data_IF_773904666685
#
_entry.id   IF_773904666685
#
_cell.length_a   1.000
_cell.length_b   1.000
_cell.length_c   1.000
_cell.angle_alpha   90.00
_cell.angle_beta   90.00
_cell.angle_gamma   90.00
#
_symmetry.space_group_name_H-M   'P 1'
#
loop_
_entity.id
_entity.type
_entity.pdbx_description
1 polymer ?
#
# COMPACT_ATOMS: atom_id res chain seq x y z
N UNK A 1 -14.57 -24.92 12.95
CA UNK A 1 -14.15 -23.89 14.16
C UNK A 1 -13.19 -22.89 13.83
N UNK A 2 -13.37 -21.89 14.12
CA UNK A 2 -12.54 -20.58 12.93
C UNK A 2 -11.20 -20.75 13.68
N UNK A 3 -10.24 -20.52 12.62
CA UNK A 3 -9.08 -20.55 13.19
C UNK A 3 -8.83 -18.91 13.13
N UNK A 4 -7.63 -18.65 13.69
CA UNK A 4 -6.63 -17.41 14.16
C UNK A 4 -5.69 -17.22 13.59
N UNK A 5 -5.50 -15.93 13.20
CA UNK A 5 -3.51 -15.83 13.16
C UNK A 5 -3.86 -14.53 13.29
N UNK A 6 -2.28 -14.25 14.20
CA UNK A 6 -2.19 -12.87 14.96
C UNK A 6 -1.84 -12.10 13.94
N UNK A 7 -2.66 -10.69 13.94
CA UNK A 7 -1.45 -9.75 13.05
C UNK A 7 0.01 -9.54 13.76
N UNK A 8 0.36 -9.48 12.65
CA UNK A 8 2.56 -8.94 12.83
C UNK A 8 2.41 -7.90 12.30
N UNK A 9 3.09 -7.50 11.27
CA UNK A 9 3.65 -6.85 10.48
C UNK A 9 2.67 -6.21 9.68
N UNK A 10 1.66 -6.38 9.27
CA UNK A 10 -0.32 -5.92 9.06
C UNK A 10 -0.72 -5.26 10.20
N UNK A 11 -0.47 -5.17 11.43
CA UNK A 11 -0.85 -4.65 12.69
C UNK A 11 -0.48 -2.85 12.45
N UNK A 12 0.29 -2.39 11.87
CA UNK A 12 0.94 -1.08 11.56
C UNK A 12 -0.63 -0.65 10.63
N UNK A 13 -1.64 -0.59 9.71
CA UNK A 13 -2.23 -0.48 9.57
C UNK A 13 -3.92 -0.67 9.94
N UNK A 14 -3.95 -1.35 11.19
CA UNK A 14 -5.10 -1.52 11.74
C UNK A 14 -5.86 -0.65 11.92
N UNK A 15 -4.89 0.66 12.87
CA UNK A 15 -5.46 2.23 12.47
C UNK A 15 -5.29 3.23 11.84
N UNK A 16 -4.57 3.09 11.39
CA UNK A 16 -4.37 3.74 9.86
C UNK A 16 -5.11 4.22 8.94
N UNK A 17 -6.01 5.51 9.03
CA UNK A 17 -7.25 6.38 8.49
C UNK A 17 -6.78 6.20 6.75
N UNK A 18 -5.16 6.30 6.47
CA UNK A 18 -4.77 6.46 5.18
C UNK A 18 -4.56 4.82 4.61
N UNK A 19 -5.44 3.68 4.99
CA UNK A 19 -4.52 2.36 4.69
C UNK A 19 -5.32 1.74 3.73
N UNK A 20 -5.56 2.28 2.49
CA UNK A 20 -6.37 2.29 1.53
C UNK A 20 -5.28 2.17 0.41
N UNK A 21 -4.90 1.00 -0.59
CA UNK A 21 -4.26 0.65 -1.60
C UNK A 21 -5.38 0.37 -2.86
N UNK A 22 -5.00 0.56 -3.79
CA UNK A 22 -6.15 0.66 -5.37
C UNK A 22 -5.59 0.18 -6.65
N UNK A 23 -6.23 -0.39 -7.09
CA UNK A 23 -5.76 -1.23 -8.62
C UNK A 23 -6.27 -0.73 -9.64
N UNK A 24 -6.39 -0.70 -10.50
CA UNK A 24 -7.43 -0.27 -11.78
C UNK A 24 -6.82 -1.00 -12.81
N UNK A 25 -7.91 -1.98 -13.26
CA UNK A 25 -7.31 -2.65 -14.84
C UNK A 25 -8.62 -1.90 -16.07
N UNK A 26 -7.85 -1.96 -17.11
CA UNK A 26 -8.86 -2.12 -18.24
C UNK A 26 -8.86 -3.46 -18.68
N UNK A 27 -9.86 -3.86 -19.05
CA UNK A 27 -10.69 -5.46 -19.82
C UNK A 27 -11.03 -5.18 -20.39
N UNK A 28 -10.22 -5.98 -22.16
CA UNK A 28 -11.19 -6.35 -23.11
C UNK A 28 -11.64 -7.20 -22.91
N UNK A 29 -12.53 -7.81 -23.85
CA UNK A 29 -13.05 -9.25 -24.22
C UNK A 29 -14.08 -9.47 -23.50
N UNK A 30 -14.71 -8.84 -22.71
CA UNK A 30 -16.18 -9.14 -22.11
C UNK A 30 -16.68 -7.21 -22.00
N UNK A 31 -18.04 -7.58 -22.08
CA UNK A 31 -18.79 -6.49 -21.70
C UNK A 31 -19.69 -6.46 -20.71
N UNK A 32 -19.99 -8.20 -19.89
CA UNK A 32 -20.90 -8.94 -19.15
C UNK A 32 -19.93 -8.58 -18.15
N UNK A 33 -20.80 -7.63 -16.95
CA UNK A 33 -20.48 -7.18 -15.80
C UNK A 33 -20.76 -8.35 -14.66
N UNK A 34 -21.34 -9.45 -15.06
CA UNK A 34 -21.85 -10.70 -14.61
C UNK A 34 -20.90 -11.72 -14.50
N UNK A 35 -19.90 -11.96 -15.37
CA UNK A 35 -18.93 -12.96 -15.78
C UNK A 35 -17.58 -12.17 -14.71
N UNK A 36 -17.45 -10.90 -14.67
CA UNK A 36 -16.55 -10.06 -14.06
C UNK A 36 -16.78 -10.48 -12.46
N UNK A 37 -17.92 -10.23 -12.15
CA UNK A 37 -18.53 -10.16 -11.23
C UNK A 37 -18.32 -11.45 -10.26
N UNK A 38 -18.69 -12.77 -11.42
CA UNK A 38 -18.22 -14.34 -10.60
C UNK A 38 -16.71 -14.55 -10.87
N UNK A 39 -16.11 -14.24 -11.72
CA UNK A 39 -14.69 -14.41 -11.58
C UNK A 39 -14.30 -13.49 -10.42
N UNK A 40 -14.50 -12.48 -9.61
CA UNK A 40 -14.17 -11.90 -8.27
C UNK A 40 -14.63 -13.00 -7.49
N UNK A 41 -15.53 -13.11 -7.32
CA UNK A 41 -16.48 -14.64 -6.21
C UNK A 41 -15.42 -15.71 -6.00
N UNK A 42 -14.54 -16.25 -7.67
CA UNK A 42 -13.75 -17.50 -7.56
C UNK A 42 -13.01 -17.24 -6.95
N UNK A 43 -11.96 -16.22 -7.37
CA UNK A 43 -11.07 -16.05 -7.02
C UNK A 43 -10.66 -15.44 -5.61
N UNK A 44 -12.40 -14.81 -4.86
CA UNK A 44 -12.01 -14.53 -3.49
C UNK A 44 -12.44 -15.60 -2.76
N UNK A 45 -12.33 -16.83 -3.40
CA UNK A 45 -12.91 -17.78 -2.61
C UNK A 45 -11.88 -19.10 -2.18
N UNK A 46 -10.68 -18.65 -3.93
CA UNK A 46 -9.72 -19.21 -3.53
C UNK A 46 -8.63 -18.48 -2.63
N UNK A 47 -9.02 -17.95 -2.63
CA UNK A 47 -7.37 -16.93 -1.64
C UNK A 47 -8.05 -16.71 0.21
N UNK A 48 -7.72 -17.36 1.00
CA UNK A 48 -8.07 -17.70 2.58
C UNK A 48 -8.25 -16.79 3.19
N UNK A 49 -7.45 -15.59 2.83
CA UNK A 49 -6.85 -14.42 3.58
C UNK A 49 -8.43 -13.80 3.47
N UNK A 50 -8.74 -13.56 2.16
CA UNK A 50 -9.60 -12.69 1.70
C UNK A 50 -11.09 -13.10 2.51
N UNK A 51 -11.57 -14.70 3.02
CA UNK A 51 -12.23 -14.86 3.67
C UNK A 51 -12.25 -15.25 5.37
N UNK A 52 -11.74 -13.64 5.78
CA UNK A 52 -11.63 -13.80 7.49
C UNK A 52 -12.34 -12.28 7.78
N UNK A 53 -11.52 -12.22 9.04
CA UNK A 53 -12.27 -10.81 9.43
C UNK A 53 -11.30 -10.41 10.59
N UNK A 54 -11.48 -9.48 10.83
CA UNK A 54 -10.99 -8.82 12.12
C UNK A 54 -11.28 -9.06 13.56
N UNK A 55 -10.53 -9.80 14.21
CA UNK A 55 -11.20 -9.94 15.81
C UNK A 55 -10.35 -8.46 16.48
N UNK A 56 -10.40 -7.86 17.57
CA UNK A 56 -9.66 -7.19 18.21
C UNK A 56 -10.38 -7.94 19.58
N UNK A 57 -9.58 -8.49 20.53
CA UNK A 57 -9.41 -9.17 21.88
C UNK A 57 -9.54 -7.84 22.90
N UNK A 58 -10.03 -7.68 24.37
CA UNK A 58 -10.16 -7.07 25.49
C UNK A 58 -8.79 -6.47 25.77
N UNK A 59 -7.89 -7.66 25.72
CA UNK A 59 -6.46 -7.32 25.70
C UNK A 59 -5.62 -6.50 24.87
N UNK A 60 -6.44 -5.99 23.79
CA UNK A 60 -5.39 -5.62 22.42
C UNK A 60 -5.16 -6.26 21.60
N UNK A 61 -4.69 -7.37 21.43
CA UNK A 61 -4.29 -8.50 20.97
C UNK A 61 -5.27 -8.49 18.83
N UNK A 62 -5.06 -8.23 18.63
CA UNK A 62 -5.92 -8.56 16.93
C UNK A 62 -5.29 -9.71 16.17
N UNK A 63 -6.53 -10.26 15.46
CA UNK A 63 -6.17 -11.54 14.62
C UNK A 63 -7.14 -11.45 12.71
N UNK A 64 -6.79 -12.00 11.78
CA UNK A 64 -7.65 -12.26 10.93
C UNK A 64 -8.08 -13.72 11.88
N UNK A 65 -9.40 -13.72 11.47
CA UNK A 65 -10.46 -14.98 12.12
C UNK A 65 -11.16 -15.43 10.42
N UNK A 66 -11.12 -16.59 10.47
CA UNK A 66 -11.79 -17.31 8.86
C UNK A 66 -12.91 -17.28 9.03
N UNK A 67 -13.62 -17.04 8.33
CA UNK A 67 -14.98 -17.06 8.42
C UNK A 67 -15.48 -17.97 7.15
N UNK A 68 -16.98 -18.54 6.51
CA UNK A 68 -17.32 -19.57 5.58
C UNK A 68 -17.23 -18.75 3.94
N UNK A 69 -17.46 -17.27 3.96
CA UNK A 69 -17.86 -16.47 2.68
C UNK A 69 -16.84 -15.56 3.27
N UNK A 70 -16.27 -14.58 2.18
CA UNK A 70 -15.53 -13.49 1.84
C UNK A 70 -16.76 -12.22 1.98
N UNK A 71 -17.08 -11.65 2.89
CA UNK A 71 -17.62 -10.35 2.44
C UNK A 71 -16.90 -8.90 2.19
N UNK A 72 -16.46 -9.21 0.79
CA UNK A 72 -16.33 -8.09 0.01
C UNK A 72 -16.88 -7.42 -0.73
N UNK A 73 -17.66 -6.14 -0.76
CA UNK A 73 -18.63 -6.05 -1.39
C UNK A 73 -18.60 -5.71 -3.64
N UNK A 74 -18.82 -5.80 -3.88
CA UNK A 74 -19.16 -6.01 -5.79
C UNK A 74 -19.75 -5.43 -6.13
N UNK A 75 -19.80 -4.35 -6.76
CA UNK A 75 -20.80 -3.02 -7.19
C UNK A 75 -20.90 -2.97 -8.50
N UNK A 76 -21.30 -2.82 -9.15
CA UNK A 76 -21.51 -2.47 -10.68
C UNK A 76 -22.21 -0.97 -10.94
N UNK A 77 -21.23 0.16 -11.39
CA UNK A 77 -21.60 1.14 -11.98
C UNK A 77 -21.41 1.53 -13.33
N UNK A 78 -21.75 2.51 -13.47
CA UNK A 78 -21.88 3.52 -14.84
C UNK A 78 -21.15 4.79 -14.21
N UNK A 79 -20.51 4.87 -12.97
CA UNK A 79 -20.14 6.20 -12.65
C UNK A 79 -18.15 6.17 -13.32
N UNK A 80 -18.17 7.23 -13.31
CA UNK A 80 -16.24 7.01 -13.78
C UNK A 80 -15.76 6.52 -12.68
N UNK A 81 -14.63 5.86 -12.61
CA UNK A 81 -13.82 4.96 -12.15
C UNK A 81 -12.98 5.93 -10.99
N UNK A 82 -12.57 7.14 -11.39
CA UNK A 82 -12.34 8.03 -10.23
C UNK A 82 -13.09 8.47 -9.76
N UNK A 83 -14.64 8.58 -9.48
CA UNK A 83 -15.46 8.89 -8.61
C UNK A 83 -15.75 7.64 -7.58
N UNK A 84 -15.74 6.56 -8.32
CA UNK A 84 -15.64 5.40 -7.44
C UNK A 84 -14.97 4.98 -6.28
N UNK A 85 -13.41 5.12 -6.69
CA UNK A 85 -11.85 5.74 -6.43
C UNK A 85 -12.57 6.74 -4.74
N UNK A 86 -13.06 8.03 -5.02
CA UNK A 86 -13.05 8.97 -4.37
C UNK A 86 -14.42 8.23 -3.23
N UNK A 87 -15.48 7.61 -3.84
CA UNK A 87 -16.32 7.31 -2.87
C UNK A 87 -15.98 6.50 -2.10
N UNK A 88 -15.41 5.14 -2.65
CA UNK A 88 -14.65 4.34 -1.43
C UNK A 88 -13.57 4.95 -0.28
N UNK A 89 -12.91 6.13 -0.76
CA UNK A 89 -11.91 6.57 0.15
C UNK A 89 -12.54 7.10 1.38
N UNK A 90 -13.68 7.54 0.97
CA UNK A 90 -14.67 8.74 1.85
C UNK A 90 -15.47 7.30 3.02
N UNK A 91 -15.37 6.22 2.84
CA UNK A 91 -16.40 5.05 3.61
C UNK A 91 -15.12 4.04 4.27
N UNK A 92 -14.91 4.35 5.49
CA UNK A 92 -14.28 3.46 6.03
C UNK A 92 -14.35 1.93 5.65
N UNK A 93 -13.54 1.06 5.56
CA UNK A 93 -13.53 -0.44 5.66
C UNK A 93 -13.99 -0.96 6.66
N UNK A 94 -15.83 -1.37 6.96
CA UNK A 94 -16.03 -2.52 8.07
C UNK A 94 -15.06 -3.69 8.03
N UNK A 95 -13.91 -3.67 9.05
CA UNK A 95 -13.00 -4.78 8.98
C UNK A 95 -13.61 -6.14 9.94
N UNK A 96 -14.82 -5.61 11.01
CA UNK A 96 -15.16 -6.33 11.86
C UNK A 96 -15.92 -7.38 11.28
N UNK A 97 -16.85 -7.34 10.25
CA UNK A 97 -17.88 -7.52 9.46
C UNK A 97 -16.62 -8.52 7.69
N UNK A 98 -15.26 -8.07 7.66
CA UNK A 98 -14.63 -8.97 6.66
C UNK A 98 -14.57 -8.24 5.15
N UNK A 99 -14.76 -7.07 5.34
CA UNK A 99 -14.67 -5.68 4.07
C UNK A 99 -13.64 -5.68 4.31
N UNK A 100 -12.78 -6.56 3.57
CA UNK A 100 -11.13 -5.97 3.45
C UNK A 100 -10.88 -5.67 2.10
N UNK A 101 -11.43 -5.61 1.06
CA UNK A 101 -11.90 -5.00 0.06
C UNK A 101 -12.82 -4.32 -0.42
N UNK A 102 -12.87 -4.28 -1.28
CA UNK A 102 -13.74 -3.27 -2.41
C UNK A 102 -13.33 -3.49 -3.87
N UNK A 103 -14.66 -4.02 -4.77
CA UNK A 103 -14.93 -4.27 -6.32
C UNK A 103 -15.67 -3.16 -6.96
N UNK A 104 -15.54 -2.78 -8.03
CA UNK A 104 -16.35 -1.44 -8.71
C UNK A 104 -15.92 -2.18 -9.90
N UNK A 105 -17.34 -2.80 -10.51
CA UNK A 105 -16.83 -2.68 -11.81
C UNK A 105 -17.86 -1.48 -12.48
N UNK A 106 -17.04 -0.87 -13.38
CA UNK A 106 -17.41 0.12 -14.26
C UNK A 106 -17.80 -0.36 -15.67
N UNK A 107 -18.74 -0.18 -15.95
CA UNK A 107 -19.32 -0.74 -17.04
C UNK A 107 -18.76 0.47 -18.34
N UNK A 108 -18.01 -0.42 -19.58
CA UNK A 108 -17.74 0.24 -20.77
C UNK A 108 -16.79 -0.45 -21.79
N UNK A 109 -16.61 0.05 -22.93
CA UNK A 109 -15.05 -0.59 -23.74
C UNK A 109 -14.22 0.68 -24.06
N UNK A 110 -12.89 -0.08 -22.74
CA UNK A 110 -12.96 -1.37 -22.47
C UNK A 110 -13.75 -1.11 -21.07
N UNK A 111 -14.00 -2.66 -20.39
CA UNK A 111 -14.95 -2.44 -19.11
C UNK A 111 -13.75 -2.06 -17.88
N UNK A 112 -13.71 -1.48 -17.25
CA UNK A 112 -12.76 -1.45 -15.95
C UNK A 112 -13.53 -1.84 -14.83
N UNK A 113 -12.18 -2.81 -14.17
CA UNK A 113 -12.40 -2.64 -12.47
C UNK A 113 -11.76 -2.26 -11.84
N UNK A 114 -11.60 -1.86 -10.85
CA UNK A 114 -11.24 -0.85 -9.72
C UNK A 114 -11.29 -1.63 -8.58
N UNK A 115 -10.73 -2.23 -7.88
CA UNK A 115 -9.96 -2.95 -6.59
C UNK A 115 -9.50 -1.92 -5.73
N UNK A 116 -10.21 -1.60 -4.51
CA UNK A 116 -9.54 -0.85 -3.30
C UNK A 116 -9.83 -1.79 -2.22
N UNK A 117 -8.42 -2.01 -1.56
CA UNK A 117 -8.27 -2.74 -0.63
C UNK A 117 -7.82 -2.41 0.62
N UNK A 118 -7.85 -2.47 2.10
CA UNK A 118 -7.68 -2.29 3.04
C UNK A 118 -5.75 -3.14 3.16
N UNK A 119 -4.84 -2.11 3.50
CA UNK A 119 -3.20 -2.96 3.48
C UNK A 119 -2.77 -3.82 4.40
N UNK A 120 -4.32 -4.24 5.57
CA UNK A 120 -3.83 -5.57 6.12
C UNK A 120 -4.03 -6.71 4.98
N UNK A 121 -4.69 -6.52 4.00
CA UNK A 121 -4.35 -8.02 3.45
C UNK A 121 -2.89 -7.73 2.48
N UNK A 122 -1.78 -7.26 2.24
CA UNK A 122 -1.04 -6.45 1.64
C UNK A 122 -0.99 -5.58 1.10
N UNK A 123 -0.22 -5.37 -0.19
CA UNK A 123 0.57 -4.20 -0.63
C UNK A 123 -0.14 -4.63 -1.89
N UNK A 124 0.51 -3.30 -3.14
CA UNK A 124 0.69 -3.56 -4.47
C UNK A 124 0.60 -5.09 -5.46
N UNK A 125 1.75 -5.59 -5.13
CA UNK A 125 2.08 -7.35 -5.14
C UNK A 125 0.55 -7.81 -5.51
N UNK A 126 0.54 -7.83 -3.75
CA UNK A 126 -1.06 -8.35 -3.18
C UNK A 126 -2.11 -8.48 -4.42
N UNK A 127 -2.43 -6.84 -4.58
CA UNK A 127 -3.32 -6.34 -5.47
C UNK A 127 -3.17 -6.87 -7.25
N UNK A 128 -1.86 -7.16 -7.45
CA UNK A 128 -1.58 -7.70 -8.93
C UNK A 128 -1.77 -8.65 -8.67
N UNK A 129 -1.45 -9.81 -7.59
CA UNK A 129 -1.85 -10.90 -7.87
C UNK A 129 -3.44 -11.34 -7.56
N UNK A 130 -3.96 -10.61 -6.35
CA UNK A 130 -5.68 -10.87 -6.81
C UNK A 130 -6.56 -10.49 -8.03
N UNK A 131 -5.19 -9.78 -8.68
CA UNK A 131 -6.01 -9.42 -10.31
C UNK A 131 -5.84 -10.35 -11.21
N UNK A 132 -4.72 -10.61 -10.98
CA UNK A 132 -4.38 -12.07 -11.99
C UNK A 132 -4.78 -13.21 -12.13
N UNK A 133 -5.24 -13.48 -10.56
CA UNK A 133 -6.37 -14.67 -10.21
C UNK A 133 -7.99 -14.38 -10.21
N UNK A 134 -8.15 -12.91 -10.14
CA UNK A 134 -9.39 -12.84 -11.18
C UNK A 134 -9.63 -12.91 -12.75
N UNK A 135 -8.83 -12.65 -13.58
CA UNK A 135 -8.32 -12.59 -14.74
C UNK A 135 -8.51 -14.26 -14.98
N UNK A 136 -7.73 -15.13 -13.87
CA UNK A 136 -7.54 -16.55 -14.59
C UNK A 136 -8.96 -17.24 -14.40
N UNK A 137 -9.79 -17.07 -13.25
CA UNK A 137 -11.10 -16.91 -13.56
C UNK A 137 -12.00 -16.54 -14.08
N UNK A 138 -11.63 -15.17 -14.67
CA UNK A 138 -12.54 -14.77 -16.23
C UNK A 138 -12.46 -15.77 -17.50
N UNK A 139 -11.47 -15.92 -17.49
CA UNK A 139 -10.37 -16.82 -18.37
C UNK A 139 -10.93 -18.42 -18.30
N UNK A 140 -11.82 -18.70 -17.59
CA UNK A 140 -11.64 -20.43 -16.79
C UNK A 140 -10.82 -20.73 -16.67
N UNK A 141 -9.73 -20.70 -16.26
CA UNK A 141 -8.61 -21.00 -15.60
C UNK A 141 -8.98 -21.69 -14.48
N UNK A 142 -8.64 -22.60 -13.77
CA UNK A 142 -8.09 -23.40 -12.11
C UNK A 142 -7.67 -21.83 -11.35
N UNK A 143 -8.06 -21.60 -10.42
CA UNK A 143 -7.20 -20.45 -9.51
C UNK A 143 -7.04 -21.39 -8.51
N UNK A 144 -5.90 -21.38 -7.97
CA UNK A 144 -5.31 -22.27 -7.18
C UNK A 144 -5.64 -21.73 -5.64
N UNK A 145 -6.16 -22.82 -4.65
CA UNK A 145 -6.60 -22.21 -3.38
C UNK A 145 -5.50 -21.75 -2.22
N UNK A 146 -5.13 -20.98 -2.11
CA UNK A 146 -4.08 -20.11 -1.04
C UNK A 146 -3.95 -19.89 0.05
N UNK A 147 -3.41 -20.46 0.97
CA UNK A 147 -4.00 -20.61 2.20
C UNK A 147 -2.89 -19.53 2.99
N UNK A 148 -3.56 -19.10 4.26
CA UNK A 148 -3.66 -17.81 4.74
C UNK A 148 -1.72 -17.66 5.27
N UNK A 149 -0.59 -17.47 4.69
CA UNK A 149 0.46 -16.88 4.56
C UNK A 149 1.24 -15.76 5.21
N UNK A 150 1.03 -15.42 6.55
CA UNK A 150 1.31 -14.24 7.23
C UNK A 150 2.78 -13.85 7.20
N UNK A 151 3.38 -12.85 6.80
CA UNK A 151 4.68 -12.24 7.41
C UNK A 151 5.46 -12.93 8.59
N UNK A 152 6.43 -13.45 8.33
CA UNK A 152 7.11 -14.34 10.21
C UNK A 152 8.13 -13.24 10.45
N UNK A 153 8.19 -12.02 10.93
CA UNK A 153 9.22 -11.52 11.02
C UNK A 153 10.53 -11.62 11.98
N UNK A 154 10.05 -12.83 12.93
CA UNK A 154 11.40 -13.63 13.45
C UNK A 154 11.66 -14.41 12.96
N UNK A 155 11.80 -15.25 11.77
CA UNK A 155 11.93 -15.95 10.85
C UNK A 155 12.81 -14.81 9.55
N UNK A 156 12.25 -14.05 10.14
CA UNK A 156 13.10 -13.58 8.29
C UNK A 156 14.86 -12.99 9.06
N UNK A 157 15.77 -12.65 7.67
CA UNK A 157 17.05 -12.92 8.04
C UNK A 157 17.56 -11.06 8.58
N UNK A 158 18.45 -11.18 8.81
CA UNK A 158 19.24 -10.25 9.79
C UNK A 158 18.70 -9.70 11.31
N UNK A 159 19.01 -8.71 11.94
CA UNK A 159 18.82 -8.36 13.41
C UNK A 159 18.70 -6.74 13.23
N UNK A 160 17.85 -6.78 14.52
CA UNK A 160 18.31 -4.87 14.56
C UNK A 160 19.46 -4.83 15.49
N UNK A 161 19.67 -3.72 14.95
CA UNK A 161 21.08 -3.01 16.43
C UNK A 161 20.72 -2.60 17.63
N UNK A 162 21.69 -3.65 18.54
CA UNK A 162 21.31 -3.46 19.90
C UNK A 162 20.55 -1.97 20.33
N UNK A 163 21.49 -1.03 19.68
CA UNK A 163 20.70 0.54 20.26
C UNK A 163 19.35 0.70 20.57
N UNK A 164 18.48 -0.24 19.29
CA UNK A 164 17.24 -0.26 18.90
C UNK A 164 16.21 -0.96 19.32
N UNK A 165 17.09 -2.47 19.47
CA UNK A 165 16.25 -3.51 20.65
C UNK A 165 16.23 -3.24 22.18
N UNK A 166 17.25 -2.41 22.76
CA UNK A 166 17.36 -1.66 23.65
C UNK A 166 16.03 -0.68 24.09
N UNK A 167 16.00 0.10 23.06
CA UNK A 167 15.33 1.41 23.10
C UNK A 167 13.86 0.77 22.88
N UNK A 168 13.41 -0.17 22.43
CA UNK A 168 12.19 -0.49 21.56
C UNK A 168 11.33 -1.59 23.31
N UNK A 169 12.52 -1.81 24.18
CA UNK A 169 12.98 -3.15 25.60
C UNK A 169 12.22 -1.57 26.34
N UNK A 170 12.41 -0.62 26.40
CA UNK A 170 12.67 0.74 27.43
C UNK A 170 10.83 0.96 26.76
N UNK A 171 10.75 1.21 25.66
CA UNK A 171 9.43 1.48 25.37
C UNK A 171 8.27 0.79 25.79
N UNK A 172 8.37 -0.60 25.51
CA UNK A 172 7.35 -1.06 26.04
C UNK A 172 7.35 -1.40 27.60
N UNK A 173 8.78 -1.46 28.02
CA UNK A 173 8.60 -1.67 29.50
C UNK A 173 8.01 -0.23 30.09
N UNK A 174 8.05 1.09 30.04
CA UNK A 174 7.06 2.04 30.31
C UNK A 174 5.95 2.21 29.46
N UNK A 175 5.07 1.45 28.41
CA UNK A 175 4.30 1.45 28.04
C UNK A 175 2.88 0.36 29.02
N UNK A 176 4.02 -0.59 29.33
CA UNK A 176 2.96 -1.74 30.96
C UNK A 176 2.21 -0.50 31.51
N UNK A 177 3.04 0.32 32.03
CA UNK A 177 2.12 1.37 32.69
C UNK A 177 0.79 2.03 31.91
N UNK A 178 0.79 2.46 30.85
CA UNK A 178 0.08 3.21 30.21
C UNK A 178 -0.63 2.49 29.45
N UNK A 179 -0.55 0.65 29.34
CA UNK A 179 -1.51 0.16 28.14
C UNK A 179 -2.91 0.49 27.92
N UNK A 180 -3.31 1.28 26.22
CA UNK A 180 -4.60 0.76 26.39
C UNK A 180 -4.80 -0.30 24.92
N UNK A 181 -5.67 -0.66 25.31
CA UNK A 181 -6.53 -1.84 24.03
C UNK A 181 -7.52 -0.72 23.29
N UNK A 182 -7.52 -0.62 22.16
CA UNK A 182 -8.22 0.11 21.16
C UNK A 182 -8.95 -0.65 20.84
N UNK A 183 -10.84 0.05 20.09
CA UNK A 183 -11.56 -1.20 19.47
C UNK A 183 -11.59 -0.63 17.98
N UNK A 184 -12.83 -1.28 17.56
CA UNK A 184 -13.66 -0.38 16.59
C UNK A 184 -14.50 0.63 16.79
N UNK A 185 -14.73 0.99 17.80
CA UNK A 185 -15.14 2.50 18.10
C UNK A 185 -14.55 3.41 18.12
N UNK A 186 -12.99 3.15 18.50
CA UNK A 186 -11.63 4.19 18.31
C UNK A 186 -11.49 3.98 17.27
N UNK A 187 -11.45 3.15 16.19
CA UNK A 187 -11.42 3.36 14.87
C UNK A 187 -12.01 3.85 14.36
N UNK A 188 -13.35 3.78 14.05
CA UNK A 188 -14.21 4.67 13.52
C UNK A 188 -14.37 6.32 13.87
N UNK A 189 -14.14 6.91 15.34
CA UNK A 189 -13.52 7.73 15.68
C UNK A 189 -12.55 8.45 14.78
N UNK A 190 -11.32 7.61 15.25
CA UNK A 190 -9.82 8.61 14.15
C UNK A 190 -10.62 8.22 13.02
N UNK A 191 -11.63 7.89 12.42
CA UNK A 191 -11.56 7.64 10.79
C UNK A 191 -12.66 9.26 10.59
N UNK A 192 -13.45 9.00 11.22
CA UNK A 192 -14.88 10.29 11.12
C UNK A 192 -13.65 11.84 11.35
N UNK A 193 -12.68 11.52 12.41
CA UNK A 193 -11.55 12.66 12.65
C UNK A 193 -10.79 12.82 11.51
N UNK A 194 -10.16 12.31 10.66
CA UNK A 194 -9.42 12.11 9.61
C UNK A 194 -9.83 12.68 8.11
N UNK A 195 -9.54 13.71 7.89
CA UNK A 195 -10.10 14.60 6.76
C UNK A 195 -9.22 14.16 5.36
N UNK A 196 -10.58 13.22 4.73
CA UNK A 196 -9.79 12.87 3.70
C UNK A 196 -9.27 13.65 3.02
N UNK A 197 -8.36 14.09 2.53
CA UNK A 197 -7.41 14.68 2.27
C UNK A 197 -7.66 14.97 0.91
N UNK A 198 -8.15 16.15 -0.13
CA UNK A 198 -8.30 16.56 -1.43
C UNK A 198 -6.96 16.36 -2.21
N UNK A 199 -6.69 15.39 -2.11
CA UNK A 199 -5.77 14.74 -2.97
C UNK A 199 -5.63 14.59 -4.47
N UNK A 200 -4.60 15.28 -5.45
CA UNK A 200 -4.44 15.41 -6.88
C UNK A 200 -4.22 13.96 -7.36
N UNK A 201 -5.02 13.40 -8.26
CA UNK A 201 -4.51 12.15 -8.86
C UNK A 201 -4.32 12.13 -10.01
N UNK A 202 -2.69 12.45 -11.04
CA UNK A 202 -2.66 12.46 -11.60
C UNK A 202 -1.53 10.76 -12.32
N UNK A 203 -2.06 10.91 -13.35
CA UNK A 203 -1.29 9.48 -14.19
C UNK A 203 -0.94 9.94 -15.73
N UNK A 204 0.46 9.23 -16.09
CA UNK A 204 1.05 8.92 -16.95
C UNK A 204 1.11 7.05 -17.44
N UNK A 205 1.04 7.27 -18.63
CA UNK A 205 1.17 5.86 -19.04
C UNK A 205 2.09 5.67 -20.35
N UNK A 206 3.20 5.03 -20.70
CA UNK A 206 4.36 5.04 -21.93
C UNK A 206 4.31 4.04 -22.02
N UNK A 207 4.92 3.46 -23.33
CA UNK A 207 5.22 2.45 -23.95
C UNK A 207 7.40 2.68 -23.42
N UNK A 208 7.51 1.90 -22.56
CA UNK A 208 8.87 1.97 -21.84
C UNK A 208 9.63 0.33 -22.74
N UNK A 209 10.51 0.77 -23.63
CA UNK A 209 11.28 -0.65 -23.50
C UNK A 209 12.86 -0.98 -22.72
N UNK A 210 13.54 0.57 -22.10
CA UNK A 210 15.02 0.20 -21.56
C UNK A 210 14.85 0.45 -19.46
N UNK A 211 14.24 1.05 -19.05
CA UNK A 211 14.23 1.40 -17.97
C UNK A 211 13.62 -0.20 -17.29
N UNK A 212 14.24 -0.18 -16.42
CA UNK A 212 13.86 -0.98 -15.20
C UNK A 212 12.77 -0.27 -13.95
N UNK A 213 11.90 -0.79 -13.31
CA UNK A 213 11.19 -0.36 -12.49
C UNK A 213 12.18 0.54 -10.99
N UNK A 214 13.38 -0.19 -10.84
CA UNK A 214 13.69 0.62 -9.80
C UNK A 214 14.70 2.16 -10.29
N UNK A 215 14.92 1.98 -11.63
CA UNK A 215 15.25 3.58 -12.36
C UNK A 215 14.37 4.27 -12.57
N UNK A 216 13.26 4.18 -12.61
CA UNK A 216 11.69 4.47 -13.00
C UNK A 216 10.98 5.32 -12.19
N UNK A 217 11.33 4.38 -10.55
CA UNK A 217 11.10 5.09 -9.31
C UNK A 217 12.90 5.92 -9.01
N UNK A 218 13.53 5.73 -8.99
CA UNK A 218 14.42 6.86 -8.48
C UNK A 218 14.29 8.08 -9.76
N UNK A 219 14.28 7.87 -10.56
CA UNK A 219 13.64 9.30 -11.69
C UNK A 219 12.36 10.00 -10.98
N UNK A 220 11.62 9.50 -10.66
CA UNK A 220 10.39 9.73 -10.34
C UNK A 220 10.45 10.62 -8.78
N UNK A 221 10.95 10.08 -8.09
CA UNK A 221 11.65 10.65 -6.76
C UNK A 221 12.82 12.03 -6.86
N UNK A 222 13.37 11.65 -7.68
CA UNK A 222 14.83 12.90 -7.84
C UNK A 222 13.71 13.95 -8.53
N UNK A 223 12.94 13.62 -9.67
CA UNK A 223 11.91 14.85 -10.03
C UNK A 223 11.13 15.20 -9.29
N UNK A 224 10.42 14.73 -8.06
CA UNK A 224 9.45 15.20 -7.65
C UNK A 224 10.27 15.89 -6.46
N UNK A 225 11.38 15.75 -5.61
CA UNK A 225 12.22 16.24 -4.65
C UNK A 225 12.53 17.59 -5.54
N UNK A 226 12.51 17.68 -6.99
CA UNK A 226 13.12 18.95 -7.00
C UNK A 226 12.00 19.76 -7.60
N UNK A 227 10.89 19.85 -6.99
CA UNK A 227 9.30 20.78 -7.10
C UNK A 227 9.55 21.13 -5.78
N UNK A 228 9.22 22.81 -5.98
CA UNK A 228 9.32 23.60 -4.38
C UNK A 228 8.45 22.70 -3.27
N UNK A 229 9.14 22.96 -1.92
CA UNK A 229 8.04 22.34 -1.27
C UNK A 229 8.37 20.77 -0.98
N UNK A 230 9.45 20.31 -1.67
CA UNK A 230 9.45 18.73 -2.22
C UNK A 230 9.83 18.12 -1.08
N UNK A 231 10.12 16.71 -1.16
CA UNK A 231 10.50 16.31 0.55
C UNK A 231 12.21 16.53 0.72
N UNK A 232 11.65 17.16 2.42
CA UNK A 232 13.08 17.88 2.83
C UNK A 232 13.30 16.61 3.88
N UNK A 233 12.31 15.69 3.85
CA UNK A 233 13.27 14.31 4.85
C UNK A 233 13.57 12.99 3.91
N UNK A 234 13.48 13.14 2.68
CA UNK A 234 13.99 11.84 1.81
C UNK A 234 12.98 11.35 1.61
N UNK A 235 12.79 10.19 0.94
CA UNK A 235 12.32 9.30 0.06
C UNK A 235 12.28 7.77 0.76
N UNK A 236 10.95 7.30 1.16
CA UNK A 236 10.55 6.20 1.36
C UNK A 236 9.65 5.16 0.19
N UNK A 237 10.81 4.58 -0.11
CA UNK A 237 10.17 3.30 -0.99
C UNK A 237 9.91 2.12 -0.41
N UNK A 238 8.86 1.82 -1.10
CA UNK A 238 7.96 0.53 -0.54
C UNK A 238 7.86 -0.43 -1.71
N UNK A 239 9.05 -1.22 -1.14
CA UNK A 239 9.70 -2.58 -2.17
C UNK A 239 8.68 -3.65 -2.00
N UNK A 240 8.11 -4.21 -2.83
CA UNK A 240 7.09 -5.20 -3.01
C UNK A 240 7.97 -6.42 -2.78
N UNK A 241 7.44 -7.03 -2.03
CA UNK A 241 8.04 -8.95 -1.37
C UNK A 241 7.84 -9.68 -1.82
N UNK A 242 7.51 -10.36 -1.85
CA UNK A 242 6.90 -12.17 -2.15
C UNK A 242 5.55 -11.90 -2.85
N UNK A 243 5.97 -12.05 -4.53
CA UNK A 243 4.42 -12.19 -5.36
C UNK A 243 3.71 -13.54 -5.23
N UNK A 244 4.40 -14.87 -4.64
CA UNK A 244 3.70 -15.79 -4.76
C UNK A 244 2.88 -15.97 -3.63
N UNK A 245 2.88 -15.25 -2.82
CA UNK A 245 2.00 -15.13 -1.52
C UNK A 245 0.86 -14.03 -1.23
N UNK A 246 -0.18 -14.38 -0.98
CA UNK A 246 -1.19 -13.38 -0.17
C UNK A 246 -0.32 -12.66 1.12
N UNK A 247 -0.59 -11.39 1.43
CA UNK A 247 -0.22 -10.77 2.37
C UNK A 247 0.70 -9.61 2.54
N UNK A 248 1.20 -8.94 3.37
CA UNK A 248 1.84 -7.75 3.19
C UNK A 248 3.69 -8.09 3.24
N UNK A 249 4.50 -8.55 2.27
CA UNK A 249 5.91 -9.01 2.38
C UNK A 249 6.42 -7.65 2.02
N UNK A 250 6.03 -6.82 1.27
CA UNK A 250 6.37 -5.23 1.21
C UNK A 250 7.77 -5.29 2.41
N UNK A 251 8.97 -4.15 1.72
CA UNK A 251 9.74 -3.55 2.70
C UNK A 251 9.51 -1.97 2.64
N UNK A 252 9.59 -1.83 3.49
CA UNK A 252 9.57 -0.16 3.72
C UNK A 252 11.46 0.21 3.54
N UNK A 253 11.65 0.77 2.54
CA UNK A 253 13.46 1.15 2.84
C UNK A 253 13.21 2.81 2.80
N UNK A 254 13.84 3.31 3.56
CA UNK A 254 13.93 4.81 3.77
C UNK A 254 15.36 5.07 3.40
N UNK A 255 15.54 6.24 2.70
CA UNK A 255 16.52 7.12 1.66
C UNK A 255 16.33 8.52 2.13
N UNK A 256 17.24 8.80 3.38
CA UNK A 256 17.67 10.26 4.31
C UNK A 256 17.98 11.22 3.43
N UNK A 257 18.17 11.32 2.08
CA UNK A 257 18.56 11.90 0.84
C UNK A 257 18.00 13.08 0.55
N UNK A 258 19.06 14.44 0.53
CA UNK A 258 18.00 15.43 0.10
C UNK A 258 18.18 15.94 -1.58
N UNK A 259 17.62 15.86 -1.91
CA UNK A 259 17.98 16.75 -3.65
C UNK A 259 19.33 17.57 -3.61
N UNK A 260 20.33 17.56 -4.37
CA UNK A 260 21.05 18.54 -4.70
C UNK A 260 20.80 19.07 -5.71
N UNK A 261 20.99 20.58 -5.35
CA UNK A 261 20.19 21.56 -6.35
C UNK A 261 21.67 21.90 -7.37
N UNK A 262 22.93 21.24 -6.69
CA UNK A 262 24.03 21.37 -7.75
C UNK A 262 24.13 20.65 -8.97
N UNK A 263 22.83 19.64 -9.14
CA UNK A 263 23.04 18.31 -10.04
C UNK A 263 21.68 18.35 -10.75
N UNK A 264 21.85 18.13 -11.99
CA UNK A 264 20.40 17.58 -12.50
C UNK A 264 19.53 16.59 -12.23
N UNK A 265 18.33 16.57 -12.43
CA UNK A 265 17.47 15.35 -11.79
C UNK A 265 18.34 13.96 -12.43
N UNK A 266 18.95 14.08 -13.44
CA UNK A 266 19.10 12.24 -13.50
C UNK A 266 20.36 11.92 -12.90
N UNK A 267 21.36 12.60 -12.46
CA UNK A 267 22.83 12.45 -11.37
C UNK A 267 21.77 12.66 -10.23
N UNK A 268 20.96 13.12 -9.48
CA UNK A 268 20.01 13.02 -8.60
C UNK A 268 19.83 11.50 -8.39
N UNK A 269 18.69 11.40 -9.50
CA UNK A 269 18.32 9.68 -9.88
C UNK A 269 19.35 8.79 -9.99
N UNK A 270 20.26 8.34 -10.51
CA UNK A 270 21.53 7.77 -10.41
C UNK A 270 21.94 7.59 -8.82
N UNK A 271 22.13 8.67 -7.70
CA UNK A 271 22.65 8.76 -6.97
C UNK A 271 21.76 7.82 -6.18
N UNK A 272 20.10 8.48 -5.83
CA UNK A 272 19.07 7.55 -5.29
C UNK A 272 18.96 6.08 -5.73
N UNK A 273 19.41 5.61 -6.96
CA UNK A 273 19.57 4.61 -7.39
C UNK A 273 20.12 3.52 -6.86
N UNK A 274 21.54 4.47 -6.85
CA UNK A 274 22.96 3.76 -6.31
C UNK A 274 22.47 3.58 -4.62
N UNK A 275 22.17 4.07 -4.17
CA UNK A 275 21.29 3.87 -2.57
C UNK A 275 20.43 3.07 -2.29
N UNK A 276 19.49 2.76 -3.40
CA UNK A 276 18.53 1.77 -3.14
C UNK A 276 18.77 0.38 -3.72
N UNK A 277 19.97 0.23 -4.63
CA UNK A 277 20.61 -0.98 -4.51
C UNK A 277 21.43 -1.60 -3.42
N UNK A 278 22.25 -0.63 -2.55
CA UNK A 278 23.01 -1.34 -1.76
C UNK A 278 21.96 -1.60 -0.16
N UNK A 279 20.82 -0.67 -0.22
CA UNK A 279 19.71 -0.92 0.96
C UNK A 279 18.95 -2.17 0.70
N UNK A 280 18.46 -2.63 -0.50
CA UNK A 280 18.17 -3.97 -1.42
C UNK A 280 18.90 -5.05 -1.09
N UNK A 281 20.25 -4.55 -1.24
CA UNK A 281 21.20 -5.96 -1.13
C UNK A 281 21.52 -6.48 0.01
N UNK A 282 20.62 -5.54 0.97
CA UNK A 282 20.91 -6.42 2.68
C UNK A 282 20.21 -6.53 2.91
N UNK A 283 19.57 -8.02 3.32
CA UNK A 283 18.46 -8.76 4.19
C UNK A 283 17.99 -7.94 4.96
N UNK A 284 19.28 -7.78 5.86
CA UNK A 284 18.85 -6.94 7.61
C UNK A 284 17.95 -5.20 7.42
N UNK A 285 18.30 -4.67 6.13
CA UNK A 285 17.74 -3.58 6.35
C UNK A 285 16.53 -3.69 5.39
N UNK A 286 15.82 -5.04 4.20
CA UNK A 286 15.01 -5.02 4.10
C UNK A 286 13.85 -5.36 4.97
N UNK A 287 14.40 -6.13 6.11
CA UNK A 287 13.70 -6.23 7.14
C UNK A 287 13.31 -6.07 8.37
N UNK A 288 14.01 -4.34 8.21
CA UNK A 288 14.40 -4.00 9.06
C UNK A 288 12.97 -3.45 10.22
N UNK A 289 12.17 -2.90 9.05
CA UNK A 289 10.59 -2.65 9.51
C UNK A 289 9.95 -3.34 9.87
N UNK A 290 10.15 -4.56 9.75
CA UNK A 290 9.05 -5.72 10.56
C UNK A 290 9.86 -6.00 11.39
N UNK A 291 10.94 -6.40 11.55
CA UNK A 291 11.63 -7.00 13.15
C UNK A 291 11.61 -6.02 14.03
N UNK A 292 11.74 -4.30 13.73
CA UNK A 292 11.33 -3.41 14.36
C UNK A 292 9.92 -2.99 14.64
N UNK A 293 8.59 -3.55 14.57
CA UNK A 293 7.58 -3.33 14.61
C UNK A 293 6.96 -4.75 15.29
N UNK A 294 7.42 -5.62 14.81
CA UNK A 294 7.60 -7.28 16.00
C UNK A 294 8.13 -7.15 17.12
N UNK A 295 9.11 -6.58 16.90
CA UNK A 295 9.60 -5.82 18.84
C UNK A 295 8.63 -4.61 19.49
N UNK A 296 7.96 -4.48 19.01
CA UNK A 296 7.16 -3.16 19.56
C UNK A 296 5.40 -3.88 20.39
N UNK A 297 5.39 -3.00 21.68
CA UNK A 297 4.10 -3.71 21.92
C UNK A 297 2.65 -3.47 20.63
N UNK A 298 1.54 -4.72 20.35
CA UNK A 298 1.23 -4.51 19.64
C UNK A 298 0.26 -3.31 19.72
N UNK A 299 -0.31 -3.02 20.35
CA UNK A 299 -1.24 -1.81 21.73
C UNK A 299 -0.23 -0.43 21.35
N UNK A 300 1.11 -0.23 21.55
CA UNK A 300 1.77 0.66 21.27
C UNK A 300 1.65 1.48 20.11
N UNK A 301 1.91 0.41 18.91
CA UNK A 301 1.89 0.54 17.49
C UNK A 301 0.35 0.94 17.15
N UNK A 302 -0.87 0.59 17.58
CA UNK A 302 -1.53 1.10 17.77
C UNK A 302 -1.94 3.08 18.55
N UNK A 303 -1.63 2.88 19.70
CA UNK A 303 -1.71 4.11 20.23
C UNK A 303 -1.06 5.07 19.37
N UNK A 304 0.16 4.90 18.95
CA UNK A 304 0.95 5.81 17.97
C UNK A 304 -0.12 6.51 17.00
N UNK A 305 -0.95 6.11 16.12
CA UNK A 305 -1.90 6.40 15.36
C UNK A 305 -3.27 7.63 16.44
N UNK A 306 -3.52 7.24 17.70
CA UNK A 306 -4.40 8.19 18.20
C UNK A 306 -3.36 9.36 18.81
N UNK A 307 -2.30 9.09 18.84
CA UNK A 307 -1.15 10.37 19.61
C UNK A 307 -0.88 11.34 18.14
N UNK A 308 -1.12 10.30 16.72
CA UNK A 308 -0.75 11.51 15.84
C UNK A 308 -1.61 12.66 15.69
N UNK A 309 -2.90 11.97 16.01
CA UNK A 309 -4.11 13.17 15.95
C UNK A 309 -4.73 13.54 17.10
N UNK A 310 -3.86 13.83 18.77
CA UNK A 310 -3.75 14.27 19.66
C UNK A 310 -4.72 13.35 19.97
N UNK A 311 -5.66 12.18 19.75
CA UNK A 311 -6.64 11.55 20.74
C UNK A 311 -5.96 11.00 21.52
N UNK A 312 -4.44 10.61 21.87
CA UNK A 312 -3.94 10.14 22.98
C UNK A 312 -3.09 10.62 23.69
N UNK A 313 -2.53 11.26 24.67
CA UNK A 313 -1.99 11.82 25.19
C UNK A 313 -0.35 10.83 25.78
N UNK A 314 -0.42 9.99 25.61
CA UNK A 314 0.74 9.59 26.31
C UNK A 314 2.04 9.42 25.49
N UNK A 315 3.12 9.97 26.41
CA UNK A 315 4.35 10.34 25.73
C UNK A 315 5.16 9.86 24.91
N UNK A 316 4.92 8.02 25.16
CA UNK A 316 5.74 6.70 24.78
C UNK A 316 5.00 6.81 23.42
N UNK A 317 3.74 6.91 22.89
CA UNK A 317 2.96 6.61 21.92
C UNK A 317 3.36 8.11 20.91
N UNK A 318 3.37 9.23 21.45
CA UNK A 318 3.84 10.27 21.08
C UNK A 318 4.96 10.41 20.30
N UNK A 319 6.29 9.57 20.76
CA UNK A 319 7.51 9.56 20.74
C UNK A 319 7.44 8.54 19.57
N UNK A 320 7.15 7.26 19.56
CA UNK A 320 6.91 6.51 18.13
C UNK A 320 6.23 7.07 17.23
N UNK A 321 4.39 7.69 16.99
CA UNK A 321 4.23 8.50 16.65
C UNK A 321 5.22 9.33 15.59
N UNK A 322 6.17 10.32 16.07
CA UNK A 322 6.81 11.32 15.49
C UNK A 322 7.99 9.81 14.56
N UNK A 323 8.85 9.14 15.70
CA UNK A 323 9.57 8.25 14.99
C UNK A 323 9.44 7.83 13.25
N UNK A 324 7.81 7.55 13.41
CA UNK A 324 7.40 6.96 12.22
C UNK A 324 6.73 8.02 11.26
N UNK A 325 6.83 9.39 11.69
CA UNK A 325 6.34 10.37 10.61
C UNK A 325 4.81 10.34 10.71
N UNK A 326 4.11 9.61 11.35
CA UNK A 326 2.84 9.95 11.26
C UNK A 326 1.85 11.04 12.21
N UNK A 327 2.97 12.22 12.61
CA UNK A 327 2.26 13.45 12.53
C UNK A 327 2.23 13.87 11.60
N UNK A 328 2.06 13.37 10.21
CA UNK A 328 2.34 14.60 9.01
C UNK A 328 3.56 15.77 9.46
N UNK A 329 4.29 15.50 9.63
CA UNK A 329 5.17 16.71 10.22
C UNK A 329 6.57 16.17 9.07
N UNK A 330 6.27 14.92 8.86
CA UNK A 330 7.53 14.49 8.35
C UNK A 330 7.03 14.86 6.12
N UNK A 331 7.89 15.51 6.09
CA UNK A 331 7.49 15.72 4.31
C UNK A 331 8.58 14.70 3.23
N UNK A 332 7.94 13.43 3.43
CA UNK A 332 8.41 12.52 2.40
C UNK A 332 7.83 11.67 1.09
N UNK A 333 8.80 11.88 -0.27
CA UNK A 333 8.36 11.00 -1.42
C UNK A 333 7.98 10.02 -1.16
N UNK A 334 6.61 8.83 -0.84
CA UNK A 334 7.09 7.66 -0.88
C UNK A 334 6.57 7.18 -2.48
N UNK A 335 7.44 6.23 -2.79
CA UNK A 335 7.00 5.25 -3.45
C UNK A 335 6.73 3.92 -3.74
N UNK A 336 5.49 3.57 -4.27
CA UNK A 336 4.98 1.89 -4.30
C UNK A 336 5.36 1.18 -5.63
N UNK A 337 6.21 0.56 -5.66
CA UNK A 337 6.53 -0.42 -6.52
C UNK A 337 6.32 -1.86 -6.02
N UNK A 338 5.25 -2.71 -6.63
CA UNK A 338 5.08 -3.66 -6.42
C UNK A 338 6.32 -4.38 -7.40
N UNK A 339 6.47 -5.66 -7.01
CA UNK A 339 7.49 -6.37 -8.05
C UNK A 339 6.51 -6.33 -9.43
N UNK A 340 7.18 -5.93 -10.54
CA UNK A 340 6.39 -5.77 -11.71
C UNK A 340 6.17 -7.15 -12.28
N UNK A 341 6.38 -8.48 -12.31
CA UNK A 341 6.76 -9.23 -13.46
C UNK A 341 5.12 -9.83 -13.59
N UNK A 342 4.22 -10.01 -13.33
CA UNK A 342 3.16 -10.76 -12.17
C UNK A 342 1.82 -10.83 -13.31
N UNK A 343 1.48 -9.45 -13.69
CA UNK A 343 -0.03 -9.65 -14.51
C UNK A 343 0.20 -9.67 -15.91
N UNK A 344 -0.11 -10.84 -16.36
CA UNK A 344 0.30 -11.07 -17.93
C UNK A 344 -1.35 -9.90 -18.41
N UNK A 345 -0.91 -9.88 -19.82
CA UNK A 345 -2.01 -8.88 -20.66
C UNK A 345 -2.87 -9.84 -21.01
N UNK A 346 -2.37 -10.99 -21.76
CA UNK A 346 -3.15 -11.67 -22.19
C UNK A 346 -3.62 -13.10 -21.85
N UNK A 347 -4.79 -13.62 -21.28
CA UNK A 347 -5.78 -14.46 -20.88
C UNK A 347 -6.76 -14.62 -21.80
N UNK A 348 -7.25 -16.34 -22.02
CA UNK A 348 -7.88 -16.73 -22.99
C UNK A 348 -9.19 -16.13 -23.12
N UNK A 349 -9.27 -15.47 -24.59
CA UNK A 349 -10.37 -14.65 -24.58
C UNK A 349 -10.30 -13.18 -24.22
N UNK A 350 -9.95 -12.59 -23.01
CA UNK A 350 -9.54 -11.67 -22.46
C UNK A 350 -8.17 -11.04 -22.87
N UNK A 351 -8.21 -9.52 -22.12
CA UNK A 351 -7.11 -8.65 -22.35
C UNK A 351 -6.83 -7.74 -21.19
N UNK A 352 -5.74 -7.57 -20.56
CA UNK A 352 -5.54 -6.51 -20.13
C UNK A 352 -4.85 -5.20 -20.77
N UNK A 353 -5.52 -4.15 -21.09
CA UNK A 353 -5.06 -3.05 -21.65
C UNK A 353 -4.06 -2.32 -21.26
N UNK A 354 -4.46 -1.74 -20.35
CA UNK A 354 -3.94 -1.26 -18.69
C UNK A 354 -4.03 -1.58 -17.06
N UNK A 355 -2.94 -1.26 -16.52
CA UNK A 355 -2.84 -1.56 -14.85
C UNK A 355 -2.19 -0.43 -14.73
N UNK A 356 -3.14 0.61 -13.46
CA UNK A 356 -2.78 1.73 -12.75
C UNK A 356 -2.73 1.26 -10.95
N UNK A 357 -1.93 1.33 -10.72
CA UNK A 357 -1.41 1.34 -8.88
C UNK A 357 -1.55 2.46 -8.46
N UNK A 358 -2.65 2.83 -7.76
CA UNK A 358 -3.24 4.32 -6.93
C UNK A 358 -2.66 3.78 -5.35
N UNK A 359 -1.07 5.03 -4.81
CA UNK A 359 -1.24 4.15 -3.60
C UNK A 359 -1.33 5.13 -3.04
N UNK A 360 -1.60 5.03 -1.42
CA UNK A 360 -1.89 5.42 -0.33
C UNK A 360 -1.40 6.63 0.10
N UNK A 361 -2.07 7.68 0.36
CA UNK A 361 -1.25 8.91 0.86
C UNK A 361 -1.34 8.89 2.55
N UNK A 362 -0.38 8.65 2.21
CA UNK A 362 0.30 8.31 4.43
C UNK A 362 0.19 9.74 4.85
N UNK A 363 -0.28 9.61 6.35
CA UNK A 363 0.22 10.94 6.65
C UNK A 363 1.17 11.73 6.90
N UNK A 364 2.55 10.77 6.76
CA UNK A 364 3.87 11.56 6.83
C UNK A 364 4.30 11.64 5.21
N UNK A 365 3.67 11.51 4.20
CA UNK A 365 3.88 11.48 2.58
C UNK A 365 2.98 12.57 1.99
N UNK A 366 3.77 13.37 1.33
CA UNK A 366 2.96 14.81 0.51
C UNK A 366 2.99 14.63 -0.62
N UNK A 367 3.85 13.46 -1.20
CA UNK A 367 3.48 13.15 -2.51
C UNK A 367 3.66 11.27 -2.24
N UNK A 368 3.06 10.31 -3.24
CA UNK A 368 2.96 8.82 -3.41
C UNK A 368 2.70 8.64 -4.74
N UNK A 369 4.02 7.93 -5.10
CA UNK A 369 3.65 7.68 -6.41
C UNK A 369 3.68 6.04 -6.33
N UNK A 370 2.74 5.60 -7.51
CA UNK A 370 2.51 4.24 -7.62
C UNK A 370 3.30 3.94 -8.96
N UNK A 371 4.17 3.22 -9.33
CA UNK A 371 4.53 2.13 -10.39
C UNK A 371 3.80 1.00 -10.80
N UNK A 372 3.27 1.27 -11.82
CA UNK A 372 2.90 -0.34 -12.47
C UNK A 372 3.48 -0.44 -13.61
N UNK A 373 3.77 -1.82 -14.08
CA UNK A 373 4.42 -1.93 -15.33
C UNK A 373 3.19 -3.28 -16.13
N UNK A 374 2.77 -3.33 -16.88
CA UNK A 374 2.08 -4.45 -18.07
C UNK A 374 2.40 -4.13 -19.51
N UNK A 375 3.68 -5.76 -19.30
CA UNK A 375 4.24 -5.96 -20.41
C UNK A 375 5.42 -4.78 -20.50
N UNK A 376 5.50 -4.19 -21.99
CA UNK A 376 5.94 -2.93 -22.11
C UNK A 376 5.54 -1.59 -21.82
N UNK A 377 4.41 -0.97 -21.07
CA UNK A 377 3.67 -0.36 -20.78
C UNK A 377 4.32 -0.14 -18.79
N UNK A 378 4.34 1.29 -18.73
CA UNK A 378 4.64 1.65 -17.81
C UNK A 378 3.30 2.63 -17.17
N UNK A 379 2.93 2.63 -15.89
CA UNK A 379 2.02 3.60 -15.78
C UNK A 379 2.71 3.77 -14.18
N UNK A 380 2.58 5.33 -14.14
CA UNK A 380 2.91 6.48 -13.39
C UNK A 380 1.81 7.01 -12.68
N UNK A 381 1.46 6.92 -11.36
CA UNK A 381 0.51 7.45 -10.81
C UNK A 381 0.74 8.07 -9.56
N UNK A 382 1.00 9.64 -9.79
CA UNK A 382 0.95 10.51 -8.60
C UNK A 382 -0.13 10.65 -7.68
N UNK A 383 0.00 10.50 -6.52
CA UNK A 383 -0.80 11.39 -5.43
C UNK A 383 -0.44 12.12 -4.72
N UNK A 384 -1.10 13.32 -4.60
CA UNK A 384 -0.52 14.58 -3.78
C UNK A 384 -0.99 15.51 -2.91
N UNK A 385 -1.39 16.09 -2.03
CA UNK A 385 -2.10 17.07 -0.89
C UNK A 385 -1.20 18.53 -1.21
N UNK A 386 -2.43 19.23 -1.27
CA UNK A 386 -2.31 20.52 -1.49
C UNK A 386 -2.88 20.69 -2.99
N UNK A 387 -2.95 22.21 -3.03
CA UNK A 387 -3.39 22.64 -4.52
C UNK A 387 -1.80 23.67 -4.81
N UNK A 388 -0.90 23.77 -3.94
CA UNK A 388 -0.20 25.68 -4.36
C UNK A 388 1.00 24.97 -5.28
N UNK A 389 1.61 23.38 -5.22
CA UNK A 389 2.32 22.86 -6.96
C UNK A 389 2.00 22.09 -7.96
N UNK A 390 0.37 21.85 -8.38
CA UNK A 390 -0.01 21.03 -8.69
C UNK A 390 0.66 21.27 -10.87
N UNK A 391 0.89 22.26 -10.82
CA UNK A 391 1.59 22.14 -12.34
C UNK A 391 2.84 21.76 -12.26
N UNK A 392 3.68 22.29 -11.12
CA UNK A 392 4.98 21.51 -11.08
C UNK A 392 5.23 19.77 -10.85
N UNK A 393 4.27 19.81 -9.98
CA UNK A 393 4.38 18.39 -9.88
C UNK A 393 3.11 17.52 -11.29
N UNK A 394 2.80 17.94 -11.97
CA UNK A 394 2.50 17.60 -13.72
C UNK A 394 3.63 17.66 -14.46
N UNK A 395 4.42 19.02 -14.39
CA UNK A 395 5.51 18.93 -15.10
C UNK A 395 6.89 17.73 -15.01
N UNK A 396 7.17 17.68 -13.68
CA UNK A 396 7.74 16.87 -13.06
C UNK A 396 7.22 15.37 -13.50
N UNK A 397 5.89 15.29 -13.45
CA UNK A 397 5.71 13.64 -13.88
C UNK A 397 5.44 13.56 -15.42
N UNK A 398 5.22 14.61 -16.07
CA UNK A 398 5.50 14.71 -17.74
C UNK A 398 7.15 14.30 -18.21
N UNK A 399 7.73 14.97 -17.11
CA UNK A 399 9.47 14.57 -17.86
C UNK A 399 10.12 13.78 -17.60
N UNK A 400 9.44 12.76 -16.44
CA UNK A 400 9.51 11.54 -15.94
C UNK A 400 9.11 10.41 -17.39
N UNK A 401 8.02 10.81 -17.48
CA UNK A 401 7.05 9.60 -18.49
C UNK A 401 8.23 9.96 -20.14
N UNK A 402 8.28 11.61 -20.22
CA UNK A 402 9.22 11.90 -21.50
C UNK A 402 10.41 11.09 -21.62
N UNK A 403 11.23 10.98 -20.10
CA UNK A 403 12.50 10.43 -20.02
C UNK A 403 12.56 8.61 -20.40
N UNK A 404 11.11 7.94 -20.31
CA UNK A 404 11.38 6.91 -19.87
C UNK A 404 10.39 6.11 -21.43
N UNK A 405 10.03 6.76 -22.20
CA UNK A 405 9.31 6.55 -23.61
C UNK A 405 10.83 5.93 -24.18
#
# INVERSE_FOLDING_TARGET
MNMRYSLQKERQYLFSPAAMISLKLDISGTSDAAEVRRAIKDALKANELMNTHIVISTDGEAYFETMDEPCCPIEVTDCEWRQALENSERRPFDLAEGELARFYIVRGAPMRLLICAHRLIGDGGTLIRLAGDIMAALSGAHVSQRPIALCKPDKLPGSLPISVQLNTRMMNLRWQFAKRAFDFRDLKRLSDMYPVRDAILLRRSVNCIGPNVPDVCALSAAALMSVPGGADDGVVVVHGGDVARMGDYSSELVIGRKYDDARDVDANAAALRKELDLLCADPGTLNYNAKYLHALAPTLIDAAYFAAYDEYGDPIARRLSQMRGLSGRARRVELHSPSCALLNSDFDGYRVDDCTLIPPLSPGARRSVGVARLGNRVTLTLRASGEENQQAERDALDAVAAAIA
#
